data_IF_825042472303
#
_entry.id   IF_825042472303
#
_cell.length_a   1.000
_cell.length_b   1.000
_cell.length_c   1.000
_cell.angle_alpha   90.00
_cell.angle_beta   90.00
_cell.angle_gamma   90.00
#
_symmetry.space_group_name_H-M   'P 1'
#
loop_
_entity.id
_entity.type
_entity.pdbx_description
1 polymer ?
#
# COMPACT_ATOMS: atom_id res chain seq x y z
N UNK A 1 -44.83 -42.52 30.63
CA UNK A 1 -44.77 -41.69 29.49
C UNK A 1 -44.45 -40.49 30.59
N UNK A 2 -42.66 -40.36 29.84
CA UNK A 2 -42.45 -38.87 29.32
C UNK A 2 -41.56 -38.80 28.91
N UNK A 3 -41.39 -39.89 27.77
CA UNK A 3 -40.40 -39.36 26.73
C UNK A 3 -40.47 -38.53 25.99
N UNK A 4 -39.76 -37.08 26.32
CA UNK A 4 -40.18 -35.80 24.94
C UNK A 4 -39.62 -34.63 25.51
N UNK A 5 -38.13 -34.44 26.21
CA UNK A 5 -37.27 -33.35 26.83
C UNK A 5 -36.08 -33.02 27.09
N UNK A 6 -34.98 -34.56 25.84
CA UNK A 6 -33.94 -33.80 25.88
C UNK A 6 -33.58 -34.29 24.33
N UNK A 7 -33.96 -33.48 23.80
CA UNK A 7 -33.44 -33.64 22.32
C UNK A 7 -33.94 -32.22 21.44
N UNK A 8 -34.30 -30.81 22.25
CA UNK A 8 -34.20 -29.22 21.83
C UNK A 8 -33.19 -28.83 22.25
N UNK A 9 -32.42 -28.95 22.67
CA UNK A 9 -30.80 -28.12 23.37
C UNK A 9 -29.60 -28.51 22.15
N UNK A 10 -29.69 -28.87 20.81
CA UNK A 10 -28.48 -29.16 20.04
C UNK A 10 -29.11 -28.66 18.88
N UNK A 11 -29.36 -27.22 18.81
CA UNK A 11 -29.86 -26.30 17.43
C UNK A 11 -29.36 -24.86 17.34
N UNK A 12 -28.57 -23.99 18.49
CA UNK A 12 -28.24 -23.29 18.46
C UNK A 12 -26.90 -22.75 19.11
N UNK A 13 -26.07 -23.04 18.56
CA UNK A 13 -24.29 -22.38 18.80
C UNK A 13 -23.71 -23.04 17.56
N UNK A 14 -24.67 -22.79 16.14
CA UNK A 14 -23.58 -21.87 15.18
C UNK A 14 -23.84 -20.32 15.65
N UNK A 15 -22.23 -20.01 16.62
CA UNK A 15 -21.51 -18.73 16.46
C UNK A 15 -21.40 -18.71 15.09
N UNK A 16 -21.94 -18.13 14.66
CA UNK A 16 -21.83 -17.56 13.26
C UNK A 16 -20.00 -16.71 13.49
N UNK A 17 -18.66 -17.52 12.85
CA UNK A 17 -17.79 -16.66 12.88
C UNK A 17 -17.87 -15.33 12.82
N UNK A 18 -17.68 -14.39 13.67
CA UNK A 18 -17.58 -12.96 14.12
C UNK A 18 -16.74 -13.11 13.05
N UNK A 19 -16.54 -13.04 12.07
CA UNK A 19 -15.75 -11.93 10.88
C UNK A 19 -15.69 -10.91 11.43
N UNK A 20 -14.15 -10.48 11.82
CA UNK A 20 -13.60 -9.25 12.75
C UNK A 20 -14.43 -8.18 11.50
N UNK A 21 -15.39 -7.17 12.43
CA UNK A 21 -15.78 -6.10 11.51
C UNK A 21 -14.56 -5.94 10.51
N UNK A 22 -15.43 -5.62 9.00
CA UNK A 22 -14.53 -4.73 8.17
C UNK A 22 -14.76 -3.10 8.75
N UNK A 23 -13.65 -3.17 9.72
CA UNK A 23 -13.53 -1.75 10.27
C UNK A 23 -13.06 -0.98 8.87
N UNK A 24 -13.45 -0.32 8.36
CA UNK A 24 -12.82 0.70 7.47
C UNK A 24 -12.30 0.28 6.11
N UNK A 25 -12.32 -0.86 5.73
CA UNK A 25 -11.77 -1.74 4.36
C UNK A 25 -13.02 -1.73 3.15
N UNK A 26 -14.13 -1.25 3.56
CA UNK A 26 -15.03 -1.58 2.25
C UNK A 26 -14.59 -0.80 1.17
N UNK A 27 -14.63 -0.94 -0.18
CA UNK A 27 -13.90 -0.20 -1.26
C UNK A 27 -12.79 0.46 -1.59
N UNK A 28 -11.66 -0.13 -1.50
CA UNK A 28 -10.29 0.04 -1.62
C UNK A 28 -9.62 -0.74 -2.92
N UNK A 29 -9.95 -0.50 -4.07
CA UNK A 29 -9.49 -0.73 -5.33
C UNK A 29 -8.26 -0.94 -5.53
N UNK A 30 -7.12 -1.37 -5.32
CA UNK A 30 -5.84 -1.08 -5.56
C UNK A 30 -5.35 -0.61 -6.99
N UNK A 31 -6.27 -1.15 -8.11
CA UNK A 31 -5.97 -0.49 -9.18
C UNK A 31 -6.48 1.29 -9.35
N UNK A 32 -7.71 1.58 -9.18
CA UNK A 32 -8.47 2.38 -9.23
C UNK A 32 -7.23 3.47 -8.33
N UNK A 33 -6.79 3.22 -6.95
CA UNK A 33 -5.95 4.46 -6.42
C UNK A 33 -4.24 4.09 -6.76
N UNK A 34 -3.48 3.16 -7.72
CA UNK A 34 -2.66 3.18 -8.87
C UNK A 34 -3.13 4.22 -9.94
N UNK A 35 -4.36 4.51 -10.29
CA UNK A 35 -4.58 4.89 -11.44
C UNK A 35 -4.64 6.65 -11.12
N UNK A 36 -5.50 6.71 -9.83
CA UNK A 36 -5.57 8.33 -9.33
C UNK A 36 -4.53 8.70 -8.87
N UNK A 37 -3.57 7.65 -8.37
CA UNK A 37 -2.24 8.68 -7.86
C UNK A 37 -1.30 8.06 -8.46
N UNK A 38 -1.07 8.12 -9.84
CA UNK A 38 0.40 7.58 -10.29
C UNK A 38 1.31 8.05 -10.07
N UNK A 39 1.94 9.12 -9.55
CA UNK A 39 2.77 9.35 -8.20
C UNK A 39 2.33 10.45 -7.25
N UNK A 40 3.42 9.70 -5.82
CA UNK A 40 3.66 10.24 -4.97
C UNK A 40 4.45 9.96 -3.76
N UNK A 41 5.19 11.14 -3.21
CA UNK A 41 5.97 11.39 -2.61
C UNK A 41 5.49 11.11 -0.63
N UNK A 42 7.02 10.45 -0.63
CA UNK A 42 6.80 9.68 1.07
C UNK A 42 7.12 11.14 2.19
N UNK A 43 6.13 11.61 2.88
CA UNK A 43 6.25 12.60 3.62
C UNK A 43 6.63 11.87 5.14
N UNK A 44 5.85 10.52 5.31
CA UNK A 44 6.39 9.57 6.78
C UNK A 44 6.96 8.25 6.40
N UNK A 45 7.89 7.68 7.08
CA UNK A 45 7.70 6.63 7.21
C UNK A 45 8.42 6.18 8.08
N UNK A 46 7.96 4.41 8.75
CA UNK A 46 8.72 3.83 10.37
C UNK A 46 9.80 3.52 10.00
N UNK A 47 10.30 3.50 8.61
CA UNK A 47 11.99 2.82 8.09
C UNK A 47 12.46 4.20 7.83
N UNK A 48 13.89 4.36 8.76
CA UNK A 48 14.45 5.18 8.62
C UNK A 48 15.45 4.97 6.92
N UNK A 49 15.13 6.01 6.04
CA UNK A 49 15.91 6.61 5.09
C UNK A 49 16.72 7.70 5.26
N UNK A 50 18.27 7.43 6.13
CA UNK A 50 19.14 8.49 6.10
C UNK A 50 19.77 8.93 5.07
N UNK A 51 19.52 10.32 4.89
CA UNK A 51 20.38 11.33 4.02
C UNK A 51 19.51 11.03 2.59
N UNK A 52 18.24 11.10 2.90
CA UNK A 52 17.15 11.12 2.19
C UNK A 52 16.79 12.10 1.69
N UNK A 53 17.42 12.92 0.62
CA UNK A 53 16.61 13.93 -0.11
C UNK A 53 15.33 14.25 -0.59
N UNK A 54 14.48 12.84 -0.93
CA UNK A 54 13.42 12.95 -1.64
C UNK A 54 12.87 11.07 -1.59
N UNK A 55 11.94 10.84 -1.45
CA UNK A 55 11.32 9.71 -2.11
C UNK A 55 9.77 9.35 -2.90
N UNK A 56 9.81 8.94 -3.62
CA UNK A 56 8.50 9.00 -4.56
C UNK A 56 8.52 7.68 -5.13
N UNK A 57 7.24 7.30 -5.40
CA UNK A 57 7.13 6.10 -6.08
C UNK A 57 5.99 6.84 -7.73
N UNK A 58 6.10 5.93 -8.33
CA UNK A 58 5.25 6.00 -9.74
C UNK A 58 4.48 4.59 -9.98
N UNK A 59 3.15 4.90 -10.86
CA UNK A 59 2.64 3.71 -11.04
C UNK A 59 2.40 4.42 -12.84
N UNK A 60 3.25 3.43 -13.81
CA UNK A 60 2.97 4.09 -14.91
C UNK A 60 2.88 2.47 -16.00
N UNK A 61 2.39 2.90 -17.37
CA UNK A 61 2.36 2.44 -18.22
C UNK A 61 3.74 2.35 -19.22
N UNK A 62 4.04 1.00 -19.66
CA UNK A 62 5.53 0.95 -20.51
C UNK A 62 5.21 -0.15 -21.84
N UNK A 63 5.38 0.85 -22.81
CA UNK A 63 5.33 -0.12 -24.28
C UNK A 63 6.20 -0.59 -24.12
N UNK A 64 6.32 -2.38 -24.95
CA UNK A 64 7.86 -2.91 -25.25
C UNK A 64 7.15 -3.66 -26.32
N UNK A 65 7.40 -4.07 -28.01
CA UNK A 65 7.20 -4.51 -28.69
C UNK A 65 5.44 -3.91 -28.64
N UNK A 66 4.49 -4.82 -28.98
CA UNK A 66 3.14 -4.58 -29.10
C UNK A 66 2.50 -4.96 -27.72
N UNK A 67 3.38 -4.90 -26.53
CA UNK A 67 2.70 -5.00 -25.51
C UNK A 67 2.39 -3.79 -24.64
N UNK A 68 1.70 -3.71 -23.77
CA UNK A 68 1.64 -2.60 -22.63
C UNK A 68 1.70 -2.99 -21.69
N UNK A 69 2.58 -2.99 -20.66
CA UNK A 69 3.37 -3.19 -19.61
C UNK A 69 2.76 -2.18 -17.73
N UNK A 70 1.77 -2.47 -16.95
CA UNK A 70 1.86 -2.02 -15.51
C UNK A 70 3.16 -2.39 -14.74
N UNK A 71 3.78 -0.70 -14.56
CA UNK A 71 5.06 -0.60 -13.93
C UNK A 71 4.64 0.11 -12.73
N UNK A 72 5.93 -1.03 -11.21
CA UNK A 72 5.72 0.26 -10.31
C UNK A 72 7.14 0.62 -10.11
N UNK A 73 7.36 1.90 -10.06
CA UNK A 73 8.96 2.10 -9.68
C UNK A 73 9.40 2.94 -8.16
N UNK A 74 10.16 3.03 -7.13
CA UNK A 74 10.51 3.81 -6.04
C UNK A 74 11.41 4.21 -6.28
N UNK A 75 11.77 5.41 -6.23
CA UNK A 75 12.54 6.59 -6.27
C UNK A 75 13.37 7.38 -5.20
N UNK A 76 14.77 7.06 -4.72
CA UNK A 76 15.58 7.87 -3.48
C UNK A 76 16.38 8.55 -4.07
N UNK A 77 16.16 9.81 -4.17
CA UNK A 77 16.80 10.38 -4.12
C UNK A 77 17.57 10.49 -2.75
N UNK A 78 19.25 10.82 -2.72
CA UNK A 78 20.18 11.50 -1.57
C UNK A 78 20.68 12.21 -1.42
N UNK A 79 21.17 13.13 -0.46
CA UNK A 79 21.91 14.93 -0.77
C UNK A 79 22.64 14.48 -1.05
N UNK A 80 23.39 13.56 -1.50
CA UNK A 80 25.22 13.41 -1.60
C UNK A 80 24.62 13.15 -3.31
N UNK A 81 23.74 13.58 -3.95
CA UNK A 81 23.40 13.48 -5.42
C UNK A 81 23.02 12.14 -5.93
N UNK A 82 23.49 11.10 -5.14
CA UNK A 82 23.10 9.68 -5.68
C UNK A 82 21.51 9.22 -5.80
N UNK A 83 21.59 8.28 -6.36
CA UNK A 83 19.74 8.13 -6.93
C UNK A 83 19.85 6.81 -6.44
N UNK A 84 18.82 5.88 -6.39
CA UNK A 84 18.19 4.63 -6.43
C UNK A 84 17.17 4.69 -6.63
N UNK A 85 16.56 3.95 -7.68
CA UNK A 85 15.51 3.22 -7.68
C UNK A 85 15.30 1.87 -8.67
N UNK A 86 14.31 1.42 -8.36
CA UNK A 86 14.08 0.00 -8.77
C UNK A 86 12.79 -0.13 -9.51
N UNK A 87 12.94 -0.29 -10.56
CA UNK A 87 11.92 -0.30 -11.50
C UNK A 87 11.22 -2.11 -11.78
N UNK A 88 9.96 -2.11 -11.13
CA UNK A 88 9.03 -3.67 -11.42
C UNK A 88 7.56 -3.82 -12.06
N UNK A 89 7.75 -4.55 -12.45
CA UNK A 89 6.69 -4.88 -13.48
C UNK A 89 5.50 -5.28 -12.32
N UNK A 90 4.04 -4.60 -12.74
CA UNK A 90 3.19 -5.41 -11.84
C UNK A 90 2.41 -6.39 -12.38
N UNK A 91 2.24 -7.99 -11.74
CA UNK A 91 2.55 -9.42 -12.11
C UNK A 91 0.58 -9.45 -11.77
N UNK A 92 0.16 -8.98 -11.04
CA UNK A 92 -0.88 -9.44 -10.53
C UNK A 92 -1.41 -7.99 -8.97
N UNK A 93 -2.50 -7.75 -9.50
CA UNK A 93 -3.15 -6.83 -8.13
C UNK A 93 -4.75 -8.11 -7.14
N UNK A 94 -4.38 -8.18 -5.87
CA UNK A 94 -5.11 -8.94 -5.16
C UNK A 94 -5.61 -8.45 -4.63
N UNK A 95 -6.89 -7.91 -4.04
CA UNK A 95 -7.81 -6.88 -3.16
C UNK A 95 -6.47 -5.70 -2.74
N UNK A 96 -5.83 -5.19 -1.91
CA UNK A 96 -5.29 -4.09 -2.21
C UNK A 96 -3.50 -4.62 -1.68
N UNK A 97 -3.11 -5.77 -2.44
CA UNK A 97 -2.08 -6.01 -2.59
C UNK A 97 -1.75 -5.78 -4.60
N UNK A 98 -0.26 -5.13 -4.62
CA UNK A 98 0.23 -4.99 -5.11
C UNK A 98 1.42 -5.99 -5.69
N UNK A 99 1.35 -7.33 -6.71
CA UNK A 99 2.31 -8.49 -6.64
C UNK A 99 3.56 -7.64 -7.90
N UNK A 100 4.65 -7.36 -7.24
CA UNK A 100 5.65 -7.43 -8.18
C UNK A 100 6.46 -8.18 -8.39
N UNK A 101 7.37 -7.83 -9.94
CA UNK A 101 8.85 -8.88 -10.00
C UNK A 101 9.79 -7.90 -11.43
N UNK A 102 10.59 -8.46 -11.04
CA UNK A 102 11.69 -7.42 -11.79
C UNK A 102 11.59 -8.12 -13.87
N UNK A 103 11.04 -8.62 -13.97
CA UNK A 103 10.95 -10.18 -15.00
C UNK A 103 9.77 -9.79 -15.61
N UNK A 104 9.35 -9.25 -17.42
CA UNK A 104 8.13 -8.72 -17.91
C UNK A 104 6.75 -10.33 -18.24
N UNK A 105 7.81 -11.65 -18.10
CA UNK A 105 6.99 -12.43 -18.57
C UNK A 105 6.14 -12.84 -17.31
N UNK A 106 4.85 -13.28 -17.85
CA UNK A 106 3.69 -13.73 -16.38
C UNK A 106 4.13 -14.92 -15.70
N UNK A 107 4.85 -15.74 -16.63
CA UNK A 107 5.09 -17.27 -15.85
C UNK A 107 6.27 -16.78 -14.66
N UNK A 108 7.13 -16.10 -14.90
CA UNK A 108 7.85 -15.54 -13.68
C UNK A 108 7.40 -15.55 -12.57
N UNK A 109 7.38 -16.02 -11.05
CA UNK A 109 6.74 -15.16 -10.34
C UNK A 109 6.63 -14.00 -9.56
N UNK A 110 6.11 -13.45 -8.96
CA UNK A 110 6.11 -11.62 -8.14
C UNK A 110 7.33 -12.23 -6.89
N UNK A 111 8.51 -11.49 -7.17
CA UNK A 111 9.63 -11.14 -6.34
C UNK A 111 9.45 -10.46 -5.13
N UNK A 112 8.62 -9.34 -5.05
CA UNK A 112 8.21 -8.07 -4.12
C UNK A 112 6.85 -8.17 -4.43
N UNK A 113 6.15 -7.09 -2.95
CA UNK A 113 4.90 -7.06 -3.00
C UNK A 113 4.97 -5.56 -2.55
N UNK A 114 3.65 -4.52 -2.32
CA UNK A 114 3.21 -3.69 -1.96
C UNK A 114 1.57 -3.66 -0.89
N UNK A 115 1.52 -3.36 0.02
CA UNK A 115 0.30 -3.28 0.25
C UNK A 115 -0.26 -2.06 0.44
N UNK A 116 -1.43 -1.76 -0.42
CA UNK A 116 -2.18 -0.22 0.20
C UNK A 116 -3.00 -0.31 1.49
N UNK A 117 -2.38 0.15 2.43
CA UNK A 117 -3.04 0.26 3.61
C UNK A 117 -4.41 0.99 3.84
N UNK A 118 -4.16 2.57 2.99
CA UNK A 118 -5.33 3.11 2.94
C UNK A 118 -5.42 4.13 1.50
N UNK A 119 -6.18 4.94 0.70
CA UNK A 119 -6.19 6.05 0.29
C UNK A 119 -6.77 6.95 0.12
N UNK A 120 -7.43 8.15 0.17
CA UNK A 120 -8.33 9.03 0.03
C UNK A 120 -8.54 9.05 -1.41
N UNK A 121 -8.30 7.91 -2.31
CA UNK A 121 -7.94 8.29 -3.54
C UNK A 121 -7.68 9.75 -4.74
N UNK A 122 -7.08 10.67 -3.86
CA UNK A 122 -7.19 12.19 -4.55
C UNK A 122 -6.10 12.22 -4.19
N UNK A 123 -5.28 12.28 -2.72
CA UNK A 123 -4.00 13.09 -2.83
C UNK A 123 -3.21 12.21 -1.51
N UNK A 124 -3.75 11.43 -1.03
CA UNK A 124 -2.73 10.49 -0.55
C UNK A 124 -3.07 8.93 -0.23
N UNK A 125 -2.12 8.04 -0.22
CA UNK A 125 -1.82 6.28 0.62
C UNK A 125 -1.04 6.33 1.24
N UNK A 126 -1.44 5.46 2.22
CA UNK A 126 -1.16 4.65 3.10
C UNK A 126 0.02 2.91 2.84
N UNK A 127 0.36 2.98 2.24
CA UNK A 127 1.44 1.79 1.81
C UNK A 127 2.88 1.15 2.52
N UNK A 128 2.77 -0.02 2.60
CA UNK A 128 3.58 -0.98 3.00
C UNK A 128 4.09 -2.14 2.95
N UNK A 129 5.50 -2.41 2.93
CA UNK A 129 5.95 -3.44 2.46
C UNK A 129 5.42 -4.83 3.40
N UNK A 130 4.87 -5.81 2.96
CA UNK A 130 4.40 -6.97 3.57
C UNK A 130 5.55 -7.47 3.75
N UNK A 131 6.99 -7.49 3.22
CA UNK A 131 8.59 -8.31 3.59
C UNK A 131 9.08 -7.92 4.57
N UNK A 132 9.04 -6.55 5.15
CA UNK A 132 10.08 -5.86 5.43
C UNK A 132 8.86 -4.60 6.57
N UNK A 133 8.44 -5.30 7.40
CA UNK A 133 7.46 -4.16 7.96
C UNK A 133 7.98 -2.75 8.59
N UNK A 134 8.95 -2.56 9.25
CA UNK A 134 9.72 -0.79 8.79
C UNK A 134 9.38 -0.01 7.53
N UNK A 135 9.02 -1.04 6.64
CA UNK A 135 8.61 0.57 5.49
C UNK A 135 7.38 0.25 5.32
N UNK A 136 6.40 1.15 6.22
CA UNK A 136 4.87 1.62 5.98
C UNK A 136 5.42 2.76 5.77
N UNK A 137 4.67 3.62 4.53
CA UNK A 137 5.05 5.37 4.18
C UNK A 137 3.47 5.73 4.22
N UNK A 138 3.67 7.22 4.64
CA UNK A 138 2.74 7.90 4.14
C UNK A 138 3.26 8.26 2.91
N UNK A 139 2.58 8.41 1.32
CA UNK A 139 2.76 8.53 0.62
C UNK A 139 1.66 10.01 0.44
N UNK A 140 1.71 10.69 -0.40
CA UNK A 140 1.35 11.95 -0.75
C UNK A 140 1.63 12.79 -2.20
N UNK A 141 0.52 13.49 -2.13
CA UNK A 141 0.42 14.14 -3.81
C UNK A 141 1.72 15.34 -3.63
N UNK A 142 2.35 16.49 -4.70
CA UNK A 142 3.20 17.08 -4.57
C UNK A 142 2.69 18.20 -4.02
N UNK A 143 1.61 18.78 -4.46
CA UNK A 143 0.48 19.46 -3.62
C UNK A 143 0.22 19.60 -2.17
N UNK A 144 -0.07 18.62 -1.92
CA UNK A 144 -0.72 18.17 -0.82
C UNK A 144 0.53 17.90 0.31
N UNK A 145 1.77 17.79 0.11
CA UNK A 145 3.17 17.63 0.69
C UNK A 145 3.08 18.86 2.14
N UNK A 146 2.89 20.40 1.50
CA UNK A 146 3.24 21.39 3.06
C UNK A 146 2.05 21.20 3.66
N UNK A 147 1.01 20.72 3.63
CA UNK A 147 -0.49 20.72 4.18
C UNK A 147 -1.18 19.32 3.74
N UNK A 148 -0.90 17.68 4.36
CA UNK A 148 -1.23 16.68 4.15
C UNK A 148 -2.85 16.59 4.53
N UNK A 149 -3.71 15.83 4.23
CA UNK A 149 -4.84 15.82 4.62
C UNK A 149 -4.53 15.11 5.82
N UNK A 150 -5.36 15.40 7.08
CA UNK A 150 -5.63 14.91 8.24
C UNK A 150 -6.24 13.95 8.28
N UNK A 151 -6.87 13.03 7.94
CA UNK A 151 -7.36 11.69 7.65
C UNK A 151 -6.10 10.91 7.37
N UNK A 152 -5.45 11.84 6.44
CA UNK A 152 -4.29 10.61 5.85
C UNK A 152 -3.25 10.22 6.95
N UNK A 153 -2.52 11.46 7.93
CA UNK A 153 -1.72 11.12 8.87
C UNK A 153 -2.45 10.39 9.70
N UNK A 154 -4.06 10.78 10.14
CA UNK A 154 -4.78 9.77 11.25
C UNK A 154 -4.63 7.82 10.76
N UNK A 155 -5.00 7.92 9.66
CA UNK A 155 -4.89 6.63 9.37
C UNK A 155 -3.98 6.32 9.33
N UNK A 156 -2.39 6.94 8.70
CA UNK A 156 -1.20 6.37 8.79
C UNK A 156 -0.81 5.91 10.40
N UNK A 157 -1.28 6.83 10.84
CA UNK A 157 -0.63 6.55 12.66
C UNK A 157 -1.14 5.37 12.97
N UNK A 158 -2.63 5.29 13.06
CA UNK A 158 -3.46 4.58 13.24
C UNK A 158 -2.92 3.12 12.83
N UNK A 159 -2.71 2.79 10.88
CA UNK A 159 -2.36 1.72 10.30
C UNK A 159 -0.77 1.32 10.63
N UNK A 160 -0.04 1.87 11.06
CA UNK A 160 1.66 1.67 10.32
C UNK A 160 2.41 2.07 12.26
N UNK A 161 1.63 2.74 13.21
CA UNK A 161 2.30 3.13 14.68
C UNK A 161 3.30 4.26 14.50
N UNK A 162 3.98 4.54 15.75
CA UNK A 162 4.80 5.51 15.82
C UNK A 162 5.95 4.98 16.62
N UNK A 163 7.16 5.94 16.46
CA UNK A 163 7.39 7.38 16.01
C UNK A 163 7.50 6.78 14.27
N UNK A 164 7.60 7.91 13.60
CA UNK A 164 7.81 7.84 12.02
C UNK A 164 9.03 8.90 11.83
N UNK A 165 9.80 8.49 11.03
CA UNK A 165 10.75 9.52 10.60
C UNK A 165 9.98 10.21 9.26
N UNK A 166 10.02 11.81 9.87
CA UNK A 166 9.22 12.99 8.39
C UNK A 166 10.63 13.26 7.23
N UNK A 167 10.19 13.38 6.07
CA UNK A 167 10.97 13.70 4.67
C UNK A 167 10.76 14.72 4.38
N UNK A 168 11.04 15.84 3.56
CA UNK A 168 11.00 16.99 2.52
C UNK A 168 11.16 16.26 1.12
N UNK A 169 10.74 17.34 0.62
CA UNK A 169 10.59 16.98 -1.20
C UNK A 169 11.27 18.07 -1.83
N UNK A 170 12.48 18.89 -0.91
CA UNK A 170 13.28 19.63 -1.71
C UNK A 170 13.67 19.53 -2.79
N UNK A 171 13.92 20.12 -3.75
CA UNK A 171 14.15 20.01 -5.34
C UNK A 171 14.29 18.13 -5.24
N UNK A 172 13.04 17.46 -5.67
CA UNK A 172 12.23 16.97 -6.17
C UNK A 172 10.87 17.54 -6.71
#
# INVERSE_FOLDING_TARGET
MIVLLFLAILHLSYTDPILPEKSGRDSLDANEVMWKLPQTYMLQSLGNFANLKCGYQVFYNKKKENKTFRMYDFFSLYMNGSSFHQPYYVKKVTDYTIYLGTHRKKTYPPTAAREILYSNMESCMVIRNPKNLPVCNLMVTKEEFPKPPAECLEKFHTLCGSPAFIYTINDC
#
